data_IF_602019738813
#
_entry.id   IF_602019738813
#
_cell.length_a   1.000
_cell.length_b   1.000
_cell.length_c   1.000
_cell.angle_alpha   90.00
_cell.angle_beta   90.00
_cell.angle_gamma   90.00
#
_symmetry.space_group_name_H-M   'P 1'
#
loop_
_entity.id
_entity.type
_entity.pdbx_description
1 polymer ?
#
# COMPACT_ATOMS: atom_id res chain seq x y z
N UNK A 1 14.56 -27.24 -8.84
CA UNK A 1 13.57 -27.82 -9.02
C UNK A 1 12.34 -27.22 -7.74
N UNK A 2 11.36 -26.91 -8.64
CA UNK A 2 10.86 -26.24 -6.99
C UNK A 2 10.17 -27.45 -6.02
N UNK A 3 10.32 -27.16 -5.28
CA UNK A 3 10.11 -28.06 -3.57
C UNK A 3 8.77 -27.93 -3.72
N UNK A 4 8.12 -29.59 -3.28
CA UNK A 4 6.58 -29.65 -2.98
C UNK A 4 6.08 -29.14 -1.88
N UNK A 5 6.96 -28.79 -0.93
CA UNK A 5 6.03 -28.39 0.31
C UNK A 5 5.91 -27.13 0.02
N UNK A 6 6.70 -26.04 -0.81
CA UNK A 6 6.42 -24.91 -1.11
C UNK A 6 5.63 -24.83 -2.55
N UNK A 7 5.46 -25.26 -3.11
CA UNK A 7 4.33 -25.90 -3.70
C UNK A 7 2.81 -25.13 -3.54
N UNK A 8 2.85 -26.41 -2.58
CA UNK A 8 1.54 -26.42 -2.11
C UNK A 8 1.18 -25.30 -0.92
N UNK A 9 2.35 -24.76 -0.10
CA UNK A 9 1.72 -23.73 0.31
C UNK A 9 1.76 -22.43 -0.01
N UNK A 10 2.53 -22.15 -1.50
CA UNK A 10 2.25 -20.85 -2.46
C UNK A 10 0.97 -21.01 -3.42
N UNK A 11 0.38 -22.41 -3.41
CA UNK A 11 -0.95 -22.24 -4.14
C UNK A 11 -1.82 -22.21 -3.04
N UNK A 12 -2.00 -22.54 -1.74
CA UNK A 12 -2.75 -21.99 -1.34
C UNK A 12 -3.43 -20.56 -0.89
N UNK A 13 -2.27 -19.74 -1.31
CA UNK A 13 -2.35 -17.93 -0.88
C UNK A 13 -3.21 -17.95 -2.39
N UNK A 14 -4.12 -16.64 -2.42
CA UNK A 14 -4.93 -16.40 -3.98
C UNK A 14 -4.18 -15.05 -3.78
N UNK A 15 -3.69 -14.18 -2.74
CA UNK A 15 -2.88 -12.72 -3.38
C UNK A 15 -1.80 -12.75 -3.50
N UNK A 16 -1.52 -12.30 -4.34
CA UNK A 16 0.15 -12.52 -4.70
C UNK A 16 0.79 -11.50 -3.93
N UNK A 17 0.30 -10.37 -3.36
CA UNK A 17 0.82 -9.56 -2.94
C UNK A 17 1.00 -10.44 -1.05
N UNK A 18 0.32 -10.94 -0.63
CA UNK A 18 0.19 -11.96 0.76
C UNK A 18 1.02 -13.26 0.37
N UNK A 19 1.17 -13.66 -0.78
CA UNK A 19 2.14 -15.17 -1.31
C UNK A 19 3.92 -14.37 -1.16
N UNK A 20 3.70 -13.24 -1.56
CA UNK A 20 5.33 -12.10 -1.59
C UNK A 20 5.87 -12.25 0.14
N UNK A 21 4.70 -11.40 0.60
CA UNK A 21 4.90 -11.65 2.18
C UNK A 21 5.40 -12.79 3.13
N UNK A 22 4.49 -13.81 2.82
CA UNK A 22 4.91 -14.91 3.29
C UNK A 22 5.65 -16.00 3.30
N UNK A 23 6.05 -15.58 1.90
CA UNK A 23 7.09 -16.28 1.53
C UNK A 23 8.67 -15.79 2.07
N UNK A 24 8.42 -14.19 2.14
CA UNK A 24 9.43 -13.87 2.57
C UNK A 24 9.55 -14.19 4.13
N UNK A 25 8.45 -14.13 4.61
CA UNK A 25 8.50 -14.42 6.36
C UNK A 25 9.14 -15.63 6.94
N UNK A 26 8.97 -17.06 5.69
CA UNK A 26 8.94 -18.00 6.13
C UNK A 26 10.59 -18.22 5.45
N UNK A 27 11.23 -17.67 4.24
CA UNK A 27 12.43 -17.68 4.20
C UNK A 27 13.32 -17.03 5.26
N UNK A 28 12.87 -15.79 5.91
CA UNK A 28 14.02 -15.24 6.93
C UNK A 28 13.68 -16.47 8.15
N UNK A 29 13.02 -17.13 8.81
CA UNK A 29 12.58 -18.57 9.68
C UNK A 29 13.69 -19.50 8.94
N UNK A 30 13.52 -19.69 7.75
CA UNK A 30 14.66 -20.72 7.34
C UNK A 30 16.31 -20.43 7.43
N UNK A 31 16.10 -19.18 7.26
CA UNK A 31 17.59 -18.30 7.21
C UNK A 31 18.25 -18.14 9.01
N UNK A 32 17.27 -17.59 9.81
CA UNK A 32 17.70 -17.82 11.16
C UNK A 32 18.05 -19.20 11.47
N UNK A 33 17.53 -20.36 11.32
CA UNK A 33 17.99 -21.30 11.92
C UNK A 33 18.63 -21.99 10.67
N UNK A 34 19.51 -21.69 9.72
CA UNK A 34 20.35 -22.06 8.79
C UNK A 34 19.91 -23.46 8.16
N UNK A 35 18.94 -23.14 7.96
CA UNK A 35 18.38 -24.67 7.30
C UNK A 35 18.69 -24.61 5.38
N UNK A 36 19.00 -25.36 4.92
CA UNK A 36 19.46 -25.45 3.52
C UNK A 36 18.25 -25.02 3.21
N UNK A 37 16.98 -25.96 2.91
CA UNK A 37 15.80 -25.87 2.41
C UNK A 37 14.59 -25.87 2.85
N UNK A 38 13.67 -25.83 2.54
CA UNK A 38 12.03 -26.28 2.71
C UNK A 38 11.49 -27.40 3.63
N UNK A 39 11.90 -28.11 2.54
CA UNK A 39 11.77 -29.53 2.90
C UNK A 39 12.13 -30.29 3.73
N UNK A 40 13.33 -29.82 3.94
CA UNK A 40 14.14 -29.79 5.63
C UNK A 40 13.68 -29.59 6.94
N UNK A 41 12.80 -28.36 6.50
CA UNK A 41 11.88 -27.99 7.69
C UNK A 41 11.37 -29.17 8.38
N UNK A 42 10.29 -29.99 7.38
CA UNK A 42 9.71 -30.76 7.54
C UNK A 42 10.13 -32.07 7.75
N UNK A 43 11.21 -32.31 7.98
CA UNK A 43 12.03 -33.36 8.83
C UNK A 43 12.53 -33.52 10.11
N UNK A 44 12.05 -32.52 10.74
CA UNK A 44 12.30 -32.09 11.95
C UNK A 44 10.64 -32.21 12.64
N UNK A 45 10.91 -32.64 14.06
CA UNK A 45 9.60 -33.60 14.73
C UNK A 45 8.76 -32.19 15.30
N UNK A 46 7.55 -32.49 15.36
CA UNK A 46 6.86 -31.37 15.45
C UNK A 46 6.82 -30.82 17.22
N UNK A 47 7.33 -31.30 18.13
CA UNK A 47 7.78 -30.65 19.39
C UNK A 47 8.85 -29.92 19.05
N UNK A 48 10.14 -30.31 18.10
CA UNK A 48 11.39 -29.38 18.24
C UNK A 48 10.80 -28.17 16.65
N UNK A 49 9.85 -28.14 16.57
CA UNK A 49 9.55 -26.96 15.10
C UNK A 49 8.68 -26.02 16.32
N UNK A 50 7.67 -26.56 17.32
CA UNK A 50 6.82 -26.07 18.59
C UNK A 50 8.04 -24.91 19.24
N UNK A 51 9.14 -25.54 19.46
CA UNK A 51 9.93 -24.66 20.24
C UNK A 51 10.92 -23.85 19.38
N UNK A 52 11.37 -24.23 18.22
CA UNK A 52 11.57 -23.08 16.97
C UNK A 52 10.71 -21.95 17.04
N UNK A 53 9.43 -22.26 16.83
CA UNK A 53 8.85 -20.87 16.39
C UNK A 53 8.60 -19.93 17.70
N UNK A 54 8.35 -20.23 18.93
CA UNK A 54 8.52 -19.91 19.92
C UNK A 54 10.00 -18.99 20.49
N UNK A 55 10.92 -19.38 20.02
CA UNK A 55 11.89 -19.03 19.80
C UNK A 55 12.49 -17.66 19.44
N UNK A 56 11.71 -17.67 18.12
CA UNK A 56 11.87 -17.47 16.78
C UNK A 56 10.86 -16.15 16.85
N UNK A 57 9.73 -16.40 17.83
CA UNK A 57 8.66 -15.38 18.00
C UNK A 57 9.34 -14.27 18.81
N UNK A 58 10.12 -15.18 19.88
CA UNK A 58 10.90 -14.20 21.00
C UNK A 58 11.66 -13.24 20.19
N UNK A 59 12.68 -13.76 19.32
CA UNK A 59 13.59 -13.22 18.64
C UNK A 59 13.02 -12.21 17.95
N UNK A 60 12.14 -12.30 17.43
CA UNK A 60 11.06 -11.32 16.63
C UNK A 60 10.59 -10.03 17.32
N UNK A 61 10.33 -10.02 18.39
CA UNK A 61 9.38 -9.44 19.52
C UNK A 61 10.81 -7.86 20.15
N UNK A 62 12.35 -8.65 19.67
CA UNK A 62 13.13 -7.68 20.21
C UNK A 62 13.42 -6.92 18.72
N UNK A 63 13.28 -7.21 17.32
CA UNK A 63 13.35 -6.53 16.62
C UNK A 63 12.45 -6.29 15.57
N UNK A 64 10.89 -6.38 15.68
CA UNK A 64 9.81 -5.99 14.57
C UNK A 64 8.61 -5.39 15.43
N UNK A 65 8.10 -4.51 14.63
CA UNK A 65 6.78 -3.93 15.44
C UNK A 65 5.75 -5.01 15.88
N UNK A 66 5.09 -4.93 17.09
CA UNK A 66 4.42 -5.23 17.57
C UNK A 66 3.15 -6.15 16.56
N UNK A 67 2.87 -4.92 16.00
CA UNK A 67 2.07 -5.27 14.45
C UNK A 67 1.98 -6.06 13.66
N UNK A 68 3.51 -6.20 13.25
CA UNK A 68 3.68 -6.95 12.32
C UNK A 68 4.21 -8.69 12.57
N UNK A 69 4.49 -8.72 13.64
CA UNK A 69 4.36 -10.49 14.28
C UNK A 69 3.66 -11.15 13.55
N UNK A 70 2.55 -10.83 14.15
CA UNK A 70 0.90 -11.79 13.45
C UNK A 70 1.38 -11.48 12.37
N UNK A 71 1.25 -11.43 11.14
CA UNK A 71 1.51 -11.11 9.94
C UNK A 71 2.64 -12.06 9.56
N UNK A 72 3.81 -12.38 10.03
CA UNK A 72 4.90 -13.03 10.04
C UNK A 72 5.06 -14.51 10.60
N UNK A 73 4.62 -14.82 11.38
CA UNK A 73 4.00 -15.88 11.94
C UNK A 73 3.09 -16.72 11.29
N UNK A 74 1.91 -15.53 11.03
CA UNK A 74 0.65 -16.31 10.04
C UNK A 74 1.83 -16.86 8.63
N UNK A 75 2.07 -16.37 8.22
CA UNK A 75 2.83 -17.18 6.86
C UNK A 75 3.95 -18.74 7.32
N UNK A 76 4.48 -18.09 8.38
CA UNK A 76 5.36 -19.62 8.51
C UNK A 76 4.05 -20.73 8.98
N UNK A 77 3.32 -20.32 10.08
CA UNK A 77 1.90 -21.07 10.78
C UNK A 77 1.67 -21.98 9.36
N UNK A 78 1.16 -21.11 8.34
CA UNK A 78 0.40 -21.75 7.32
C UNK A 78 1.09 -22.59 6.39
N UNK A 79 2.31 -22.57 6.19
CA UNK A 79 3.51 -23.62 5.59
C UNK A 79 3.29 -24.72 6.50
N UNK A 80 3.64 -25.06 7.37
CA UNK A 80 3.16 -26.06 7.96
C UNK A 80 1.95 -26.90 8.21
N UNK A 81 0.99 -25.61 8.17
CA UNK A 81 -0.48 -26.23 8.24
C UNK A 81 -0.79 -27.19 6.95
N UNK A 82 -0.08 -26.55 5.99
CA UNK A 82 -0.54 -26.64 4.44
C UNK A 82 0.36 -27.78 4.08
N UNK A 83 1.68 -28.09 4.94
CA UNK A 83 2.54 -29.39 4.87
C UNK A 83 1.73 -30.63 5.75
N UNK A 84 0.66 -30.39 6.44
CA UNK A 84 0.05 -31.45 7.60
C UNK A 84 0.47 -31.22 8.65
N UNK A 85 1.28 -30.97 9.38
CA UNK A 85 2.25 -30.55 10.34
C UNK A 85 0.86 -29.84 12.08
N UNK A 86 1.47 -30.25 12.58
CA UNK A 86 -0.12 -30.25 13.74
C UNK A 86 1.00 -29.47 14.57
N UNK A 87 0.89 -27.84 14.74
CA UNK A 87 1.72 -27.21 15.51
C UNK A 87 0.66 -26.50 16.88
N UNK A 88 0.64 -25.65 18.10
CA UNK A 88 -0.12 -25.56 18.90
C UNK A 88 0.29 -23.87 18.62
N UNK A 89 -0.54 -23.16 17.26
CA UNK A 89 -1.16 -22.12 17.49
C UNK A 89 -1.37 -21.44 18.15
N UNK A 90 -2.61 -21.62 19.27
CA UNK A 90 -2.95 -20.94 19.82
C UNK A 90 -1.71 -20.78 21.04
N UNK A 91 -1.15 -21.62 21.39
CA UNK A 91 -0.07 -21.02 22.48
C UNK A 91 0.79 -19.82 21.98
N UNK A 92 1.24 -20.17 20.66
CA UNK A 92 1.86 -19.03 19.83
C UNK A 92 1.49 -17.59 20.11
N UNK A 93 -0.18 -17.49 19.87
CA UNK A 93 -0.47 -16.66 19.31
C UNK A 93 -1.42 -16.24 21.27
N UNK A 94 -1.01 -16.60 21.88
CA UNK A 94 -1.04 -15.97 23.53
C UNK A 94 -0.02 -15.15 23.54
N UNK A 95 0.91 -15.86 23.32
CA UNK A 95 2.90 -14.84 23.55
C UNK A 95 3.03 -14.00 22.92
N UNK A 96 1.76 -13.61 21.65
CA UNK A 96 1.76 -12.50 21.08
C UNK A 96 2.07 -10.98 21.66
N UNK A 97 2.90 -10.02 21.26
CA UNK A 97 2.63 -8.68 21.79
C UNK A 97 1.41 -7.76 21.97
N UNK A 98 0.89 -6.80 22.39
CA UNK A 98 -0.19 -6.67 21.94
C UNK A 98 0.15 -5.11 20.88
N UNK A 99 -1.06 -4.94 20.32
CA UNK A 99 -1.47 -4.04 19.14
C UNK A 99 -1.19 -3.20 19.55
N UNK A 100 -0.11 -2.07 18.86
CA UNK A 100 -0.24 -0.51 19.37
C UNK A 100 -0.77 0.37 18.43
N UNK A 101 -1.36 1.50 19.06
CA UNK A 101 -1.78 2.38 17.26
C UNK A 101 -0.26 3.05 17.01
N UNK A 102 0.02 3.34 15.81
CA UNK A 102 1.17 3.90 15.03
C UNK A 102 0.62 5.13 14.29
N UNK A 103 -0.11 4.84 13.79
CA UNK A 103 -0.70 6.31 12.54
C UNK A 103 -2.15 6.41 12.78
N UNK A 104 -2.69 7.60 12.02
CA UNK A 104 -4.07 8.19 12.54
C UNK A 104 -4.46 8.81 13.93
N UNK A 105 -3.36 8.98 14.40
CA UNK A 105 -3.77 10.12 15.50
C UNK A 105 -4.00 11.58 15.68
N UNK A 106 -3.76 12.36 14.14
CA UNK A 106 -3.80 13.59 13.36
C UNK A 106 -4.02 13.25 12.16
N UNK A 107 -4.77 14.70 11.52
CA UNK A 107 -5.42 14.62 10.60
C UNK A 107 -5.10 16.27 9.77
N UNK A 108 -5.34 16.65 9.13
CA UNK A 108 -4.73 17.88 7.89
C UNK A 108 -5.86 18.53 8.42
N UNK A 109 -5.36 19.78 9.08
CA UNK A 109 -6.47 21.61 8.98
C UNK A 109 -7.22 21.28 7.94
N UNK A 110 -7.97 21.85 7.28
CA UNK A 110 -8.51 22.68 6.13
C UNK A 110 -7.19 23.93 5.80
N UNK A 111 -6.94 24.60 6.76
CA UNK A 111 -5.75 25.71 6.60
C UNK A 111 -4.43 24.60 6.16
N UNK A 112 -4.07 24.14 6.97
CA UNK A 112 -3.02 23.24 6.02
C UNK A 112 -3.02 22.53 5.13
N UNK A 113 -4.18 22.11 4.90
CA UNK A 113 -4.69 21.32 3.08
C UNK A 113 -4.52 22.68 2.18
N UNK A 114 -5.32 23.69 2.16
CA UNK A 114 -5.31 25.11 1.40
C UNK A 114 -3.66 25.62 1.13
N UNK A 115 -2.68 25.64 2.09
CA UNK A 115 -1.47 26.14 2.37
C UNK A 115 -0.25 24.90 1.64
N UNK A 116 -0.83 23.38 1.87
CA UNK A 116 -0.19 22.49 1.07
C UNK A 116 -0.66 22.67 -0.63
N UNK A 117 -1.54 22.82 -1.15
CA UNK A 117 -2.17 23.53 -2.42
C UNK A 117 -1.50 24.38 -2.79
N UNK A 118 -1.31 25.38 -2.22
CA UNK A 118 -0.84 26.82 -2.49
C UNK A 118 0.83 26.49 -3.39
N UNK A 119 1.36 25.79 -1.93
CA UNK A 119 3.04 25.75 -2.46
C UNK A 119 3.29 24.37 -3.20
N UNK A 120 2.07 23.78 -3.97
CA UNK A 120 2.14 22.57 -4.94
C UNK A 120 2.67 23.76 -6.20
N UNK A 121 3.64 22.84 -6.84
CA UNK A 121 4.53 23.42 -7.94
C UNK A 121 3.95 23.50 -9.04
N UNK A 122 2.58 22.72 -9.40
CA UNK A 122 2.05 22.35 -10.96
C UNK A 122 0.73 21.84 -10.95
N UNK A 123 0.22 22.15 -11.93
CA UNK A 123 -1.21 22.18 -11.78
C UNK A 123 -1.93 20.55 -11.79
N UNK A 124 -0.89 19.74 -12.58
CA UNK A 124 -0.93 18.34 -12.15
C UNK A 124 -0.67 17.71 -10.39
N UNK A 125 0.03 18.32 -9.77
CA UNK A 125 0.33 17.86 -8.34
C UNK A 125 -0.64 19.02 -7.61
N UNK A 126 -1.26 19.61 -7.72
CA UNK A 126 -2.53 20.66 -7.44
C UNK A 126 -3.85 19.50 -7.51
N UNK A 127 -4.40 19.46 -8.29
CA UNK A 127 -5.12 18.44 -8.85
C UNK A 127 -4.83 17.27 -8.38
N UNK A 128 -3.66 16.31 -8.13
CA UNK A 128 -3.35 14.77 -6.78
C UNK A 128 -3.99 15.83 -5.80
N UNK A 129 -3.64 16.56 -5.35
CA UNK A 129 -3.84 17.03 -3.48
C UNK A 129 -5.26 17.47 -3.39
N UNK A 130 -5.98 18.13 -4.26
CA UNK A 130 -7.56 18.62 -3.97
C UNK A 130 -8.00 16.94 -4.44
N UNK A 131 -7.43 16.21 -5.36
CA UNK A 131 -8.08 14.88 -5.67
C UNK A 131 -7.98 14.05 -4.81
N UNK A 132 -7.27 13.96 -3.81
CA UNK A 132 -7.14 12.64 -2.47
C UNK A 132 -7.69 13.81 -1.27
N UNK A 133 -7.82 14.96 -0.81
CA UNK A 133 -8.36 16.18 -0.22
C UNK A 133 -9.70 15.58 -0.07
N UNK A 134 -10.75 15.76 -1.50
CA UNK A 134 -11.95 15.58 -1.28
C UNK A 134 -12.09 14.69 -1.38
N UNK A 135 -11.55 13.40 -2.47
CA UNK A 135 -12.33 11.86 -1.62
C UNK A 135 -12.01 11.29 -0.72
N UNK A 136 -11.04 11.40 0.26
CA UNK A 136 -10.53 10.41 0.99
C UNK A 136 -9.83 9.12 0.43
N UNK A 137 -9.65 9.07 -0.90
CA UNK A 137 -9.10 8.13 -1.64
C UNK A 137 -7.56 7.45 -0.67
N UNK A 138 -7.58 6.54 -0.64
CA UNK A 138 -6.25 5.74 -0.17
C UNK A 138 -5.33 5.81 -1.69
N UNK A 139 -3.71 6.44 -1.39
CA UNK A 139 -2.83 6.57 -2.20
C UNK A 139 -2.68 5.82 -3.62
N UNK A 140 -3.05 4.27 -2.90
CA UNK A 140 -2.67 3.18 -3.81
C UNK A 140 -4.15 3.51 -5.06
N UNK A 141 -5.03 3.80 -4.72
CA UNK A 141 -6.31 3.85 -5.82
C UNK A 141 -5.52 4.83 -7.53
N UNK A 142 -4.59 5.55 -6.90
CA UNK A 142 -4.56 6.99 -7.52
C UNK A 142 -3.48 6.07 -9.32
N UNK A 143 -2.90 4.79 -9.03
CA UNK A 143 -1.85 4.30 -10.33
C UNK A 143 -2.69 3.73 -11.48
N UNK A 144 -4.18 2.99 -10.50
CA UNK A 144 -5.10 2.33 -11.49
C UNK A 144 -5.70 3.01 -11.69
N UNK A 145 -5.93 4.41 -11.52
CA UNK A 145 -7.23 5.58 -11.71
C UNK A 145 -7.36 5.74 -13.47
N UNK A 146 -8.23 5.33 -14.02
CA UNK A 146 -8.45 6.26 -15.80
C UNK A 146 -9.58 7.53 -15.99
N UNK A 147 -9.72 7.85 -16.49
CA UNK A 147 -10.52 8.88 -16.96
C UNK A 147 -12.03 8.39 -17.00
N UNK A 148 -12.03 6.94 -17.45
CA UNK A 148 -13.24 6.69 -17.92
C UNK A 148 -14.30 6.15 -16.26
N UNK A 149 -13.04 6.45 -15.47
CA UNK A 149 -14.07 6.18 -13.66
C UNK A 149 -14.08 7.63 -13.06
N UNK A 150 -14.15 8.76 -14.18
CA UNK A 150 -14.21 10.35 -13.42
C UNK A 150 -15.20 10.37 -14.45
N UNK A 151 -16.77 11.10 -13.79
CA UNK A 151 -18.15 10.84 -14.67
C UNK A 151 -18.37 12.40 -13.79
N UNK A 152 -18.68 13.30 -14.55
CA UNK A 152 -19.49 14.91 -14.48
C UNK A 152 -20.72 14.49 -13.42
N UNK A 153 -21.39 15.31 -12.82
CA UNK A 153 -22.17 15.37 -11.87
C UNK A 153 -22.92 17.07 -11.71
N UNK A 154 -23.97 16.75 -11.57
CA UNK A 154 -24.79 18.32 -11.01
C UNK A 154 -23.68 19.35 -10.16
N UNK A 155 -24.31 20.80 -10.10
CA UNK A 155 -23.78 21.69 -9.45
C UNK A 155 -22.11 21.51 -9.18
N UNK A 156 -21.38 21.08 -10.82
CA UNK A 156 -19.98 21.04 -11.36
C UNK A 156 -18.92 20.37 -10.01
N UNK A 157 -19.48 19.23 -9.88
CA UNK A 157 -19.12 18.50 -9.13
C UNK A 157 -18.37 17.13 -9.97
N UNK A 158 -18.02 16.43 -9.54
CA UNK A 158 -17.42 14.82 -10.81
C UNK A 158 -17.80 13.75 -9.56
N UNK A 159 -18.25 12.29 -9.89
CA UNK A 159 -17.99 11.49 -9.31
C UNK A 159 -17.32 10.75 -9.60
N UNK A 160 -16.22 9.85 -8.84
CA UNK A 160 -15.14 8.87 -8.98
C UNK A 160 -15.12 7.43 -8.64
N UNK A 161 -15.21 6.90 -9.42
CA UNK A 161 -15.36 4.93 -8.96
C UNK A 161 -13.57 4.73 -8.69
N UNK A 162 -13.47 4.34 -7.23
CA UNK A 162 -11.86 4.20 -6.73
C UNK A 162 -12.04 2.49 -6.97
N UNK A 163 -11.05 1.61 -7.27
CA UNK A 163 -10.58 -0.05 -7.10
C UNK A 163 -11.75 -0.41 -7.83
N UNK A 164 -12.20 0.03 -8.91
CA UNK A 164 -13.12 -0.82 -10.16
C UNK A 164 -12.72 -1.93 -10.44
N UNK A 165 -13.89 -2.63 -10.07
CA UNK A 165 -13.88 -4.50 -10.96
C UNK A 165 -12.83 -5.03 -9.68
N UNK A 166 -13.02 -4.73 -8.28
CA UNK A 166 -12.72 -4.80 -6.92
C UNK A 166 -13.66 -4.97 -5.95
N UNK A 167 -13.60 -6.20 -5.07
CA UNK A 167 -14.31 -6.09 -4.24
C UNK A 167 -14.14 -4.99 -3.23
N UNK A 168 -12.78 -4.25 -3.06
CA UNK A 168 -13.40 -2.82 -2.89
C UNK A 168 -13.00 -1.61 -3.31
N UNK A 169 -13.80 -1.72 -4.61
CA UNK A 169 -15.09 -0.45 -5.17
C UNK A 169 -15.77 0.50 -4.13
N UNK A 170 -15.67 1.00 -4.90
CA UNK A 170 -16.85 1.97 -3.68
C UNK A 170 -16.50 3.58 -4.83
N UNK A 171 -17.50 4.63 -4.78
CA UNK A 171 -17.94 5.74 -5.44
C UNK A 171 -17.35 6.94 -4.65
N UNK A 172 -16.51 7.71 -4.61
CA UNK A 172 -16.38 9.04 -3.92
C UNK A 172 -17.09 10.52 -4.94
N UNK A 173 -16.91 11.60 -4.31
CA UNK A 173 -16.90 12.94 -4.97
C UNK A 173 -15.58 13.76 -4.58
N UNK A 174 -15.90 14.06 -6.34
CA UNK A 174 -15.01 15.97 -6.10
C UNK A 174 -16.04 16.95 -5.93
N UNK A 175 -15.33 18.22 -4.75
CA UNK A 175 -15.82 19.14 -4.69
C UNK A 175 -15.67 19.91 -6.40
N UNK A 176 -16.59 21.22 -6.00
CA UNK A 176 -16.44 22.02 -7.37
C UNK A 176 -15.07 22.40 -7.39
N UNK A 177 -14.48 22.85 -6.86
CA UNK A 177 -13.02 22.98 -6.44
C UNK A 177 -12.17 22.16 -7.31
N UNK A 178 -12.34 21.05 -6.94
CA UNK A 178 -11.35 19.65 -6.97
C UNK A 178 -11.52 19.56 -8.60
N UNK A 179 -12.71 19.54 -9.08
CA UNK A 179 -13.30 19.24 -10.11
C UNK A 179 -12.95 20.28 -11.20
N UNK A 180 -12.40 21.61 -10.76
CA UNK A 180 -12.23 22.81 -11.34
C UNK A 180 -10.70 22.40 -11.72
N UNK A 181 -10.10 22.23 -10.89
CA UNK A 181 -8.56 21.99 -10.96
C UNK A 181 -8.12 20.80 -11.79
N UNK A 182 -8.68 19.49 -11.45
CA UNK A 182 -8.75 18.35 -12.20
C UNK A 182 -9.23 18.67 -13.36
N UNK A 183 -10.07 19.35 -14.61
CA UNK A 183 -10.37 19.73 -15.92
C UNK A 183 -9.48 20.91 -16.14
N UNK A 184 -8.80 21.50 -15.39
CA UNK A 184 -7.85 22.72 -15.81
C UNK A 184 -6.49 21.83 -15.98
N UNK A 185 -6.02 20.92 -15.28
CA UNK A 185 -4.98 20.22 -15.45
C UNK A 185 -5.47 18.79 -16.52
N UNK A 186 -5.96 18.59 -17.40
CA UNK A 186 -6.46 17.83 -18.46
C UNK A 186 -6.48 18.68 -19.44
N UNK A 187 -6.65 20.05 -19.66
CA UNK A 187 -6.61 20.59 -20.19
C UNK A 187 -5.15 21.05 -20.79
N UNK A 188 -4.15 21.63 -19.54
CA UNK A 188 -3.02 21.17 -20.17
C UNK A 188 -2.62 20.29 -20.63
N UNK A 189 -3.03 18.66 -20.64
CA UNK A 189 -2.26 17.80 -21.30
C UNK A 189 -2.97 18.01 -22.40
N UNK A 190 -4.09 18.31 -22.99
CA UNK A 190 -4.56 18.27 -24.09
C UNK A 190 -3.98 19.41 -24.92
N UNK A 191 -3.06 20.46 -24.33
CA UNK A 191 -2.58 21.55 -24.86
C UNK A 191 -0.54 21.61 -25.37
N UNK A 192 -0.46 19.96 -24.21
CA UNK A 192 0.49 19.45 -24.61
C UNK A 192 0.92 18.54 -26.18
N UNK A 193 -0.28 18.13 -26.32
CA UNK A 193 -0.21 17.42 -27.48
C UNK A 193 -0.91 15.55 -27.16
N UNK A 194 -1.38 15.65 -25.71
CA UNK A 194 -1.78 14.39 -25.23
C UNK A 194 -3.52 13.89 -25.58
N UNK A 195 -3.36 13.17 -26.65
CA UNK A 195 -4.73 12.42 -27.01
C UNK A 195 -5.19 11.86 -25.67
N UNK A 196 -6.22 12.29 -24.60
CA UNK A 196 -6.62 11.44 -23.96
C UNK A 196 -8.08 11.11 -24.48
N UNK A 197 -8.00 9.54 -23.79
CA UNK A 197 -8.66 8.43 -24.11
C UNK A 197 -9.28 8.17 -22.69
N UNK A 198 -10.58 6.94 -22.58
CA UNK A 198 -11.26 6.75 -21.49
C UNK A 198 -9.98 5.95 -20.60
N UNK A 199 -9.13 5.06 -21.34
CA UNK A 199 -8.48 4.06 -20.50
C UNK A 199 -7.16 5.09 -20.39
N UNK A 200 -6.64 6.59 -20.63
CA UNK A 200 -5.77 7.17 -20.09
C UNK A 200 -5.98 7.40 -18.36
N UNK A 201 -4.63 7.35 -18.05
CA UNK A 201 -4.72 7.62 -16.30
C UNK A 201 -5.10 8.86 -16.37
N UNK A 202 -5.77 9.43 -14.79
CA UNK A 202 -6.17 10.19 -14.55
C UNK A 202 -4.90 11.03 -14.27
N UNK A 203 -3.85 10.99 -13.45
CA UNK A 203 -2.62 11.20 -13.34
C UNK A 203 -1.55 10.55 -13.97
N UNK A 204 -0.97 11.28 -14.86
CA UNK A 204 -0.02 10.63 -15.97
C UNK A 204 1.79 11.27 -14.28
N UNK A 205 2.71 10.34 -15.08
CA UNK A 205 4.28 10.78 -14.35
C UNK A 205 4.61 11.62 -15.05
N UNK A 206 5.70 12.69 -14.74
CA UNK A 206 6.23 13.73 -15.44
C UNK A 206 6.74 13.44 -16.68
N UNK A 207 6.80 13.86 -17.83
CA UNK A 207 7.11 13.69 -19.18
C UNK A 207 8.41 14.65 -19.53
N UNK A 208 9.39 13.57 -20.43
CA UNK A 208 10.63 14.12 -20.71
C UNK A 208 10.29 14.93 -22.28
N UNK A 209 9.24 13.74 -22.96
CA UNK A 209 8.97 14.10 -24.70
C UNK A 209 7.74 13.30 -25.28
N UNK A 210 7.12 14.87 -26.15
CA UNK A 210 5.57 14.78 -26.42
C UNK A 210 5.17 13.39 -26.90
N UNK A 211 6.18 12.11 -27.67
CA UNK A 211 5.60 11.24 -28.38
C UNK A 211 5.45 9.64 -27.54
N UNK A 212 5.96 9.73 -26.33
CA UNK A 212 5.97 8.72 -25.71
C UNK A 212 4.87 8.21 -24.64
N UNK A 213 4.54 6.83 -24.75
CA UNK A 213 2.97 6.39 -24.34
C UNK A 213 3.38 6.94 -22.42
N UNK A 214 2.41 7.16 -22.41
CA UNK A 214 1.38 8.16 -21.06
C UNK A 214 1.82 6.92 -20.23
N UNK A 215 2.37 7.28 -19.17
CA UNK A 215 2.85 6.44 -18.35
C UNK A 215 1.91 6.37 -16.50
N UNK A 216 1.42 5.80 -15.96
CA UNK A 216 0.82 6.25 -14.77
C UNK A 216 1.10 6.98 -13.88
N UNK A 217 0.80 7.68 -12.56
CA UNK A 217 1.26 8.18 -11.46
C UNK A 217 1.62 7.18 -10.51
N UNK A 218 2.75 6.67 -10.18
CA UNK A 218 2.84 5.12 -9.55
C UNK A 218 2.35 5.77 -8.42
N UNK A 219 2.53 4.90 -7.05
CA UNK A 219 1.83 5.61 -6.01
C UNK A 219 3.09 5.97 -5.09
N UNK A 220 4.12 5.20 -5.51
CA UNK A 220 5.34 6.00 -4.71
C UNK A 220 5.74 7.65 -5.14
N UNK A 221 5.67 7.90 -6.17
CA UNK A 221 5.35 8.97 -6.89
C UNK A 221 4.76 9.93 -6.44
N UNK A 222 3.27 9.72 -6.30
CA UNK A 222 1.85 10.23 -5.53
C UNK A 222 2.77 11.14 -4.14
N UNK A 223 3.22 10.09 -3.38
CA UNK A 223 3.14 10.25 -1.99
C UNK A 223 4.57 11.58 -2.05
N UNK A 224 5.26 11.15 -3.25
CA UNK A 224 6.60 11.74 -3.03
C UNK A 224 6.30 13.80 -3.45
N UNK A 225 4.95 13.75 -3.96
CA UNK A 225 4.89 15.12 -4.57
C UNK A 225 4.22 15.41 -3.38
N UNK A 226 3.36 14.91 -2.85
CA UNK A 226 2.33 15.08 -2.06
C UNK A 226 3.52 15.95 -0.30
N UNK A 227 4.49 14.78 -0.43
CA UNK A 227 5.36 14.69 0.65
C UNK A 227 6.20 16.30 0.53
N UNK A 228 6.56 16.59 -1.13
CA UNK A 228 7.24 17.56 -1.27
C UNK A 228 6.33 19.07 -0.93
N UNK A 229 5.40 18.78 -1.46
CA UNK A 229 4.02 20.10 -1.03
C UNK A 229 4.34 20.48 0.44
N UNK A 230 4.19 19.28 1.30
CA UNK A 230 3.65 19.44 2.94
C UNK A 230 5.26 19.90 2.99
N UNK A 231 6.64 19.95 2.65
CA UNK A 231 8.05 20.51 3.06
C UNK A 231 7.39 21.49 2.43
N UNK A 232 7.30 22.03 1.26
CA UNK A 232 7.28 22.97 1.28
C UNK A 232 6.74 24.43 1.56
N UNK A 233 5.28 23.87 1.91
CA UNK A 233 4.40 24.85 2.85
C UNK A 233 4.88 24.99 4.62
N UNK A 234 6.08 24.30 4.41
CA UNK A 234 6.65 24.85 5.79
C UNK A 234 5.98 23.93 7.32
N UNK A 235 4.95 22.76 6.58
CA UNK A 235 4.49 21.88 7.75
C UNK A 235 5.75 20.24 7.60
N UNK A 236 5.33 19.91 8.75
CA UNK A 236 6.00 18.79 9.56
C UNK A 236 5.01 18.21 9.57
N UNK A 237 6.27 16.47 9.77
CA UNK A 237 5.11 15.65 10.08
C UNK A 237 6.36 14.94 11.03
N UNK A 238 5.50 14.50 12.18
CA UNK A 238 7.01 14.23 13.48
C UNK A 238 6.73 12.22 13.10
N UNK A 239 7.89 11.58 13.18
CA UNK A 239 7.65 9.85 13.04
C UNK A 239 7.15 9.40 14.68
N UNK A 240 6.43 8.41 14.35
CA UNK A 240 6.16 7.46 15.17
C UNK A 240 6.95 6.19 15.01
N UNK A 241 7.60 5.66 15.04
CA UNK A 241 8.72 4.69 14.67
C UNK A 241 9.20 4.98 13.22
N UNK A 242 9.02 4.30 12.58
CA UNK A 242 8.99 4.09 10.62
C UNK A 242 7.99 4.74 10.30
N UNK A 243 6.82 5.48 10.79
CA UNK A 243 5.68 5.56 10.03
C UNK A 243 5.78 7.16 10.97
N UNK A 244 4.52 8.05 10.04
CA UNK A 244 4.48 9.29 10.54
C UNK A 244 3.01 9.47 11.15
N UNK A 245 3.04 10.13 12.25
CA UNK A 245 1.48 10.52 12.84
C UNK A 245 0.50 11.34 11.84
N UNK A 246 0.55 11.60 10.65
CA UNK A 246 -0.05 11.89 9.79
C UNK A 246 0.35 12.04 8.59
N UNK A 247 -0.57 11.35 7.59
CA UNK A 247 -0.33 10.65 6.10
C UNK A 247 0.59 12.07 5.02
N UNK A 248 1.10 11.37 4.34
CA UNK A 248 1.27 12.26 3.11
C UNK A 248 0.27 12.48 2.16
#
# INVERSE_FOLDING_TARGET
>A
MQQRSIAVFENSIKSEGTRKTYRHALTKFKEYYKIKDFDSLLTITDEKIQVMLEDYLFHLKKLVSPNSIPTIMAGIELFFLMNRRTIQTKILHKMYPSRVKITGSKAWTTQDVSRIIQFASSKRNRALIHFVASTGARIGAIEALQLRHVVDMPDKCQAVTLYDGTNEEYTAFLTPEASSILSEYLEERRRDGEVLLPQSPVFRSTYRIGVQKVIPLSRVGAIGIISRAIRKAGLYRNKAGNRYEIQA
#
